data_IF_981632066665
#
_entry.id   IF_981632066665
#
_cell.length_a   1.000
_cell.length_b   1.000
_cell.length_c   1.000
_cell.angle_alpha   90.00
_cell.angle_beta   90.00
_cell.angle_gamma   90.00
#
_symmetry.space_group_name_H-M   'P 1'
#
loop_
_entity.id
_entity.type
_entity.pdbx_description
1 polymer ?
#
# COMPACT_ATOMS: atom_id res chain seq x y z
N UNK A 1 -16.49 2.65 6.80
CA UNK A 1 -15.05 2.24 6.42
C UNK A 1 -14.50 1.57 7.09
N UNK A 2 -13.88 1.62 7.79
CA UNK A 2 -12.95 0.43 8.85
C UNK A 2 -13.47 -0.37 9.27
N UNK A 3 -15.25 -0.36 9.35
CA UNK A 3 -16.03 -1.53 9.84
C UNK A 3 -16.17 -2.37 8.53
N UNK A 4 -16.39 -1.95 7.57
CA UNK A 4 -17.20 -2.71 6.35
C UNK A 4 -15.45 -3.06 5.68
N UNK A 5 -14.82 -2.99 6.06
CA UNK A 5 -12.98 -3.22 5.33
C UNK A 5 -12.32 -4.66 6.59
N UNK A 6 -12.66 -3.93 7.68
CA UNK A 6 -11.78 -5.28 8.68
C UNK A 6 -12.92 -6.21 9.70
N UNK A 7 -14.08 -5.62 9.90
CA UNK A 7 -15.16 -6.55 10.08
C UNK A 7 -14.76 -5.94 11.94
N UNK A 8 -14.79 -7.48 12.52
CA UNK A 8 -14.18 -7.23 13.83
C UNK A 8 -13.57 -6.97 14.77
N UNK A 9 -12.29 -6.76 13.32
CA UNK A 9 -10.59 -5.98 13.57
C UNK A 9 -10.71 -4.73 13.71
N UNK A 10 -12.04 -4.28 13.20
CA UNK A 10 -11.44 -2.73 12.91
C UNK A 10 -11.44 -1.79 14.12
N UNK A 11 -11.73 -2.38 15.34
CA UNK A 11 -11.56 -1.56 16.82
C UNK A 11 -9.80 -1.93 16.59
N UNK A 12 -9.12 -2.61 16.57
CA UNK A 12 -7.63 -3.18 16.51
C UNK A 12 -7.19 -2.01 15.51
N UNK A 13 -7.71 -2.09 14.30
CA UNK A 13 -6.97 -0.83 13.69
C UNK A 13 -7.06 0.62 13.85
N UNK A 14 -8.50 0.73 14.42
CA UNK A 14 -8.83 2.07 14.80
C UNK A 14 -7.46 2.27 15.98
N UNK A 15 -7.48 1.55 16.64
CA UNK A 15 -6.60 1.96 18.32
C UNK A 15 -5.09 1.84 17.58
N UNK A 16 -4.95 1.22 16.27
CA UNK A 16 -3.41 1.61 16.16
C UNK A 16 -3.12 2.24 15.21
N UNK A 17 -4.34 3.13 14.53
CA UNK A 17 -3.59 4.50 13.74
C UNK A 17 -4.21 5.72 14.94
N UNK A 18 -5.35 5.49 16.25
CA UNK A 18 -5.63 6.60 16.99
C UNK A 18 -4.00 6.83 17.66
N UNK A 19 -2.95 5.76 18.28
CA UNK A 19 -1.91 5.98 18.65
C UNK A 19 -0.72 5.90 18.04
N UNK A 20 -0.75 6.61 16.54
CA UNK A 20 0.50 6.72 15.68
C UNK A 20 0.17 8.36 15.33
N UNK A 21 1.30 8.66 14.73
CA UNK A 21 0.72 9.99 13.89
C UNK A 21 0.87 9.61 12.52
N UNK A 22 -0.72 9.22 12.30
CA UNK A 22 -1.32 8.65 10.84
C UNK A 22 -1.33 10.22 10.27
N UNK A 23 -1.09 9.94 8.38
CA UNK A 23 -1.76 10.94 7.83
C UNK A 23 -2.27 9.84 6.41
N UNK A 24 -3.49 10.84 6.11
CA UNK A 24 -3.59 9.97 4.71
C UNK A 24 -2.36 10.60 3.80
N UNK A 25 -2.33 9.14 2.62
CA UNK A 25 -1.24 8.92 1.69
C UNK A 25 -1.51 10.31 0.91
N UNK A 26 -0.08 10.85 -0.14
CA UNK A 26 -0.21 11.74 -0.64
C UNK A 26 -0.49 11.47 -1.77
N UNK A 27 -0.50 10.40 -2.10
CA UNK A 27 -0.74 9.94 -3.80
C UNK A 27 -2.47 9.23 -3.68
N UNK A 28 -2.81 8.73 -1.79
CA UNK A 28 -4.15 8.58 -2.27
C UNK A 28 -5.43 8.75 -1.24
N UNK A 29 -6.03 9.07 -0.97
CA UNK A 29 -6.83 9.58 0.28
C UNK A 29 -7.88 7.82 0.32
N UNK A 30 -7.24 6.78 0.00
CA UNK A 30 -8.23 5.50 -0.07
C UNK A 30 -7.51 4.74 1.44
N UNK A 31 -6.71 4.93 1.98
CA UNK A 31 -5.30 4.49 2.99
C UNK A 31 -4.43 5.77 3.54
N UNK A 32 -4.39 5.10 4.81
CA UNK A 32 -3.71 6.07 5.79
C UNK A 32 -2.11 5.24 6.25
N UNK A 33 -1.25 6.37 6.26
CA UNK A 33 -0.09 5.74 7.05
C UNK A 33 -0.33 4.50 8.09
N UNK A 34 -0.82 4.64 9.21
CA UNK A 34 -0.64 4.41 10.35
C UNK A 34 -1.44 2.96 9.80
N UNK A 35 -2.71 2.94 8.64
CA UNK A 35 -4.06 1.44 8.60
C UNK A 35 -2.49 0.81 7.57
N UNK A 36 -1.49 1.17 6.38
CA UNK A 36 -0.72 0.71 5.54
C UNK A 36 0.27 -0.05 6.68
N UNK A 37 0.60 0.75 7.96
CA UNK A 37 1.69 0.06 8.54
C UNK A 37 1.15 -0.69 10.05
N UNK A 38 -0.43 -1.09 9.94
CA UNK A 38 -0.92 -2.17 10.87
C UNK A 38 -0.89 -2.81 9.93
N UNK A 39 -1.52 -3.21 8.68
CA UNK A 39 -1.56 -4.23 7.47
C UNK A 39 -0.25 -5.07 7.16
N UNK A 40 1.02 -4.46 7.48
CA UNK A 40 2.30 -4.84 7.47
C UNK A 40 2.60 -5.86 8.36
N UNK A 41 1.96 -5.02 9.54
CA UNK A 41 2.74 -5.74 10.93
C UNK A 41 1.76 -6.98 11.03
N UNK A 42 0.85 -7.04 10.97
CA UNK A 42 -0.88 -8.08 11.39
C UNK A 42 -0.54 -8.95 10.54
N UNK A 43 -1.15 -8.55 8.88
CA UNK A 43 -1.51 -9.17 8.19
C UNK A 43 -0.73 -10.34 7.37
N UNK A 44 0.98 -10.63 7.83
CA UNK A 44 1.71 -11.43 7.13
C UNK A 44 2.21 -10.64 6.10
N UNK A 45 2.79 -9.33 5.75
CA UNK A 45 3.08 -9.16 4.42
C UNK A 45 4.86 -9.24 4.40
N UNK A 46 5.04 -10.09 3.64
CA UNK A 46 6.33 -10.00 2.96
C UNK A 46 7.13 -9.77 1.93
N UNK A 47 5.77 -9.18 0.73
CA UNK A 47 6.28 -8.39 -0.30
C UNK A 47 5.69 -7.52 -1.04
N UNK A 48 6.22 -6.23 -1.71
CA UNK A 48 4.44 -5.12 -1.90
C UNK A 48 3.36 -5.65 -2.69
N UNK A 49 3.31 -6.86 -3.31
CA UNK A 49 2.52 -7.59 -4.16
C UNK A 49 1.24 -7.83 -2.58
N UNK A 50 1.85 -8.36 -1.73
CA UNK A 50 0.43 -8.96 -0.36
C UNK A 50 -0.23 -7.06 -0.02
N UNK A 51 0.58 -6.06 0.13
CA UNK A 51 -0.28 -4.72 0.19
C UNK A 51 -0.89 -4.17 -0.78
N UNK A 52 -0.80 -4.33 -2.35
CA UNK A 52 -1.22 -3.95 -3.43
C UNK A 52 -2.14 -4.79 -4.12
N UNK A 53 -1.83 -5.97 -4.11
CA UNK A 53 -3.09 -7.08 -4.76
C UNK A 53 -3.74 -7.68 -3.71
N UNK A 54 -3.78 -7.73 -2.82
CA UNK A 54 -4.26 -8.92 -1.60
C UNK A 54 -4.72 -8.35 -0.52
N UNK A 55 -4.41 -7.02 0.12
CA UNK A 55 -4.22 -6.80 1.26
C UNK A 55 -5.36 -5.02 1.24
N UNK A 56 -5.16 -4.57 0.09
CA UNK A 56 -5.86 -3.57 0.01
C UNK A 56 -6.94 -3.86 -1.39
N UNK A 57 -7.54 -2.55 -1.92
CA UNK A 57 -8.59 -2.87 -2.77
C UNK A 57 -8.05 -1.76 -3.55
N UNK A 58 -7.19 -1.35 -3.88
CA UNK A 58 -6.47 -0.27 -4.83
C UNK A 58 -6.09 -1.01 -6.16
N UNK A 59 -5.80 -2.12 -6.21
CA UNK A 59 -5.81 -2.78 -7.36
C UNK A 59 -6.94 -3.46 -8.24
N UNK A 60 -7.85 -3.56 -7.09
CA UNK A 60 -9.33 -3.75 -7.89
C UNK A 60 -9.82 -2.98 -8.11
N UNK A 61 -9.93 -1.67 -7.79
CA UNK A 61 -10.43 -0.04 -7.87
C UNK A 61 -9.58 0.30 -9.31
N UNK A 62 -8.60 -0.79 -9.65
CA UNK A 62 -7.24 0.29 -10.74
C UNK A 62 -7.33 1.61 -10.47
N UNK A 63 -6.64 1.30 -9.43
CA UNK A 63 -5.97 3.24 -8.96
C UNK A 63 -4.98 2.78 -8.85
N UNK A 64 -4.08 1.80 -9.24
CA UNK A 64 -2.61 1.50 -8.69
C UNK A 64 -1.56 2.53 -9.72
N UNK A 65 -0.92 3.49 -9.61
CA UNK A 65 0.00 4.33 -9.95
C UNK A 65 1.60 4.07 -9.13
N UNK A 66 2.28 4.81 -10.35
CA UNK A 66 3.70 4.48 -10.00
C UNK A 66 3.49 4.86 -8.49
N UNK A 67 3.35 5.97 -8.18
CA UNK A 67 3.31 7.26 -6.99
C UNK A 67 3.06 6.48 -5.69
N UNK A 68 1.75 5.72 -5.97
CA UNK A 68 1.17 4.92 -4.80
C UNK A 68 1.91 3.55 -4.63
N UNK A 69 2.77 3.18 -5.56
CA UNK A 69 3.41 2.19 -5.15
C UNK A 69 4.82 2.78 -4.41
N UNK A 70 5.28 3.97 -5.00
CA UNK A 70 6.35 4.01 -4.42
C UNK A 70 5.77 4.87 -2.57
N UNK A 71 5.28 5.01 -2.50
CA UNK A 71 4.53 5.80 -1.23
C UNK A 71 4.52 4.89 -0.23
N UNK A 72 3.97 3.81 -0.79
CA UNK A 72 3.19 2.33 -0.03
C UNK A 72 4.98 1.67 -0.12
N UNK A 73 5.49 1.36 -1.18
CA UNK A 73 7.17 0.61 -0.87
C UNK A 73 7.73 1.53 0.31
N UNK A 74 7.82 2.93 0.43
CA UNK A 74 8.68 3.19 1.20
C UNK A 74 7.66 2.96 2.76
N UNK A 75 6.80 2.97 3.01
CA UNK A 75 6.13 2.54 4.18
C UNK A 75 6.75 1.24 4.39
N UNK A 76 6.52 -0.16 3.62
CA UNK A 76 6.77 -1.10 3.97
C UNK A 76 7.94 -1.44 3.97
N UNK A 77 8.95 -0.77 3.85
CA UNK A 77 10.47 -0.87 3.84
C UNK A 77 10.75 -0.52 5.00
N UNK A 78 10.54 0.33 5.78
CA UNK A 78 10.91 1.05 6.93
C UNK A 78 10.32 -0.13 7.97
N UNK A 79 8.94 -0.78 8.04
CA UNK A 79 8.42 -1.44 8.88
C UNK A 79 8.81 -2.82 8.61
N UNK A 80 9.55 -3.25 7.59
CA UNK A 80 10.29 -4.74 7.74
C UNK A 80 11.82 -4.53 7.17
N UNK A 81 12.24 -3.69 7.84
CA UNK A 81 13.66 -2.98 7.25
C UNK A 81 14.57 -3.27 6.48
N UNK A 82 13.36 -2.68 5.09
CA UNK A 82 14.52 -3.48 3.97
C UNK A 82 15.30 -1.84 3.92
N UNK A 83 16.63 -2.23 2.55
CA UNK A 83 17.72 -1.06 2.63
C UNK A 83 16.55 -0.69 1.27
N UNK A 84 17.65 0.49 0.26
CA UNK A 84 17.07 0.89 -0.52
C UNK A 84 17.84 0.19 -1.91
N UNK A 85 18.06 -1.43 -1.74
CA UNK A 85 18.32 -2.36 -3.23
C UNK A 85 17.12 -2.70 -3.05
N UNK A 86 17.10 -3.50 -1.70
CA UNK A 86 15.57 -4.83 -1.52
C UNK A 86 14.20 -4.05 -1.89
N UNK A 87 14.12 -2.68 -1.50
CA UNK A 87 12.78 -1.70 -1.74
C UNK A 87 13.23 -1.84 -3.62
N UNK A 88 14.13 -1.03 -4.06
CA UNK A 88 13.74 -1.04 -5.52
C UNK A 88 13.87 -2.91 -6.21
N UNK A 89 14.26 -3.53 -5.75
CA UNK A 89 13.87 -5.08 -6.29
C UNK A 89 12.45 -5.17 -5.95
N UNK A 90 11.69 -5.11 -4.47
CA UNK A 90 10.24 -5.30 -4.54
C UNK A 90 9.79 -4.61 -5.73
N UNK A 91 9.81 -3.39 -5.59
CA UNK A 91 8.72 -2.45 -6.80
C UNK A 91 8.99 -3.21 -8.55
N UNK A 92 10.78 -3.79 -8.77
CA UNK A 92 10.42 -3.71 -9.80
C UNK A 92 10.04 -5.33 -9.87
N UNK A 93 9.82 -6.12 -8.90
CA UNK A 93 9.13 -7.46 -8.90
C UNK A 93 7.43 -7.33 -9.19
N UNK A 94 7.04 -6.38 -8.13
CA UNK A 94 5.70 -5.92 -8.49
C UNK A 94 5.22 -5.93 -9.76
N UNK A 95 6.36 -4.32 -10.36
CA UNK A 95 6.17 -3.84 -11.89
C UNK A 95 6.06 -5.31 -13.01
N UNK A 96 6.86 -6.38 -12.73
CA UNK A 96 6.24 -7.33 -13.78
C UNK A 96 5.17 -8.30 -13.20
N UNK A 97 4.95 -8.39 -12.26
CA UNK A 97 3.84 -9.39 -12.15
C UNK A 97 2.48 -8.29 -12.08
N UNK A 98 2.53 -7.23 -12.33
CA UNK A 98 1.15 -6.13 -12.87
C UNK A 98 1.65 -6.21 -14.23
N UNK A 99 2.30 -6.54 -14.88
CA UNK A 99 2.69 -6.44 -16.25
C UNK A 99 1.93 -8.30 -17.23
N UNK A 100 2.56 -8.82 -16.38
CA UNK A 100 2.69 -10.51 -16.96
C UNK A 100 1.51 -10.86 -16.47
N UNK A 101 1.03 -10.74 -15.23
CA UNK A 101 -0.01 -11.84 -14.32
C UNK A 101 -1.33 -11.20 -14.74
N UNK A 102 -1.29 -9.54 -14.73
CA UNK A 102 -2.37 -8.69 -14.17
C UNK A 102 -3.06 -7.72 -15.67
N UNK A 103 -1.97 -7.41 -16.71
CA UNK A 103 -1.96 -7.16 -17.44
C UNK A 103 -1.82 -5.53 -17.21
N UNK A 104 -1.73 -4.82 -16.11
CA UNK A 104 -1.31 -3.77 -15.82
C UNK A 104 -0.12 -2.74 -16.21
N UNK A 105 -0.04 -1.68 -16.82
CA UNK A 105 1.30 -1.12 -16.91
C UNK A 105 0.95 0.32 -15.96
N UNK A 106 1.98 0.30 -15.08
CA UNK A 106 2.21 1.00 -14.27
C UNK A 106 2.30 2.73 -15.13
N UNK A 107 1.09 3.73 -15.05
CA UNK A 107 1.64 4.65 -15.19
C UNK A 107 1.77 5.60 -14.31
N UNK A 108 2.52 7.10 -14.43
CA UNK A 108 2.75 7.70 -13.37
C UNK A 108 1.19 8.60 -13.20
N UNK A 109 0.53 9.15 -12.41
CA UNK A 109 -0.97 10.03 -12.58
C UNK A 109 -0.34 11.12 -13.08
N UNK A 110 -1.44 10.96 -14.58
CA UNK A 110 -1.07 12.47 -15.14
C UNK A 110 -1.94 13.88 -14.25
N UNK A 111 -0.65 14.74 -14.17
CA UNK A 111 -1.22 15.72 -13.72
C UNK A 111 -2.26 16.87 -13.68
N UNK A 112 -3.37 16.60 -12.77
CA UNK A 112 -4.62 17.16 -12.96
C UNK A 112 -4.11 18.70 -12.48
N UNK A 113 -3.65 19.49 -13.00
CA UNK A 113 -3.47 20.89 -12.84
C UNK A 113 -4.78 21.34 -12.88
N UNK A 114 -5.70 21.48 -11.55
CA UNK A 114 -7.30 22.23 -11.47
C UNK A 114 -6.88 23.87 -11.47
#
# INVERSE_FOLDING_TARGET
>A
QLLERYGTRATAVIDAITRSDDRALESTDLYSSAEIGYLVDHESVVHLDDVLLRRTDISFLGQVTAEIVDEIAVLVAARLGWDAAQRSDEVARLQRNLSELHGIHLARSGSLVN
#
